data_IF_820216508206
#
_entry.id   IF_820216508206
#
_cell.length_a   1.000
_cell.length_b   1.000
_cell.length_c   1.000
_cell.angle_alpha   90.00
_cell.angle_beta   90.00
_cell.angle_gamma   90.00
#
_symmetry.space_group_name_H-M   'P 1'
#
loop_
_entity.id
_entity.type
_entity.pdbx_description
1 polymer ?
#
# COMPACT_ATOMS: atom_id res chain seq x y z
N UNK A 1 30.90 -18.44 -18.33
CA UNK A 1 29.22 -18.65 -18.28
C UNK A 1 28.97 -19.28 -17.01
N UNK A 2 27.98 -18.11 -16.36
CA UNK A 2 27.58 -18.20 -15.23
C UNK A 2 27.18 -16.48 -14.79
N UNK A 3 26.10 -16.10 -15.89
CA UNK A 3 25.09 -15.36 -15.53
C UNK A 3 24.22 -15.62 -14.06
N UNK A 4 24.64 -14.92 -12.89
CA UNK A 4 23.08 -15.01 -11.48
C UNK A 4 22.45 -13.93 -12.35
N UNK A 5 21.71 -14.65 -12.93
CA UNK A 5 19.84 -14.39 -13.17
C UNK A 5 19.51 -13.71 -11.60
N UNK A 6 19.54 -12.61 -11.41
CA UNK A 6 18.99 -11.68 -10.59
C UNK A 6 17.20 -12.07 -10.07
N UNK A 7 17.04 -13.06 -9.28
CA UNK A 7 16.10 -12.95 -8.40
C UNK A 7 16.01 -12.19 -7.88
N UNK A 8 14.91 -11.08 -8.45
CA UNK A 8 14.28 -10.07 -7.56
C UNK A 8 12.75 -10.35 -7.75
N UNK A 9 12.47 -11.03 -6.47
CA UNK A 9 11.13 -10.99 -6.54
C UNK A 9 10.34 -9.97 -6.81
N UNK A 10 9.08 -9.82 -7.86
CA UNK A 10 8.01 -8.65 -8.07
C UNK A 10 7.64 -8.72 -6.58
N UNK A 11 8.02 -7.77 -6.02
CA UNK A 11 7.70 -7.27 -4.27
C UNK A 11 6.58 -6.12 -4.65
N UNK A 12 5.28 -6.87 -5.31
CA UNK A 12 4.06 -6.12 -5.05
C UNK A 12 3.74 -5.71 -3.69
N UNK A 13 3.83 -4.34 -4.04
CA UNK A 13 4.26 -3.03 -2.31
C UNK A 13 2.58 -2.83 -2.86
N UNK A 14 1.51 -3.03 -1.60
CA UNK A 14 0.55 -2.82 -1.61
C UNK A 14 -0.04 -1.15 -0.30
N UNK A 15 0.09 0.11 -0.67
CA UNK A 15 -0.79 1.07 0.26
C UNK A 15 -2.19 1.32 0.15
N UNK A 16 -2.17 1.36 1.29
CA UNK A 16 -3.56 1.99 1.76
C UNK A 16 -3.65 3.20 2.56
N UNK A 17 -4.43 4.14 2.06
CA UNK A 17 -3.92 5.42 2.62
C UNK A 17 -5.58 6.00 2.56
N UNK A 18 -5.50 7.29 3.63
CA UNK A 18 -6.71 8.15 4.04
C UNK A 18 -6.81 9.12 2.66
N UNK A 19 -7.51 9.17 2.14
CA UNK A 19 -7.81 10.39 1.14
C UNK A 19 -7.89 11.95 1.04
N UNK A 20 -8.54 11.89 2.54
CA UNK A 20 -8.97 12.69 2.88
C UNK A 20 -7.97 13.50 4.26
N UNK A 21 -6.93 13.14 4.60
CA UNK A 21 -5.63 13.29 5.61
C UNK A 21 -4.60 12.75 5.02
N UNK A 22 -4.62 11.64 4.31
CA UNK A 22 -2.65 11.47 3.69
C UNK A 22 -2.83 10.23 4.65
N UNK A 23 -3.05 9.95 5.97
CA UNK A 23 -2.76 9.21 6.67
C UNK A 23 -2.74 7.62 6.06
N UNK A 24 -1.55 6.85 6.29
CA UNK A 24 -1.37 5.42 5.89
C UNK A 24 -1.97 5.17 6.92
N UNK A 25 -2.75 3.31 6.36
CA UNK A 25 -4.15 2.53 7.43
C UNK A 25 -3.74 1.27 7.00
N UNK A 26 -3.83 0.19 8.55
CA UNK A 26 -3.98 -0.88 7.50
C UNK A 26 -5.17 -1.63 6.66
N UNK A 27 -4.22 -2.56 5.95
CA UNK A 27 -5.72 -3.00 4.96
C UNK A 27 -6.74 -3.78 5.64
N UNK A 28 -7.48 -3.34 4.67
CA UNK A 28 -9.19 -3.98 5.66
C UNK A 28 -9.44 -2.43 6.57
N UNK A 29 -8.78 -1.49 7.02
CA UNK A 29 -9.66 -0.38 7.17
C UNK A 29 -10.40 0.07 6.41
N UNK A 30 -11.85 0.39 7.03
CA UNK A 30 -13.15 1.35 6.83
C UNK A 30 -13.06 2.83 7.22
N UNK A 31 -12.36 3.03 8.22
CA UNK A 31 -12.07 4.36 8.86
C UNK A 31 -11.40 4.86 9.39
N UNK A 32 -10.87 5.87 9.00
CA UNK A 32 -9.44 6.55 9.08
C UNK A 32 -9.43 6.80 11.03
N UNK A 33 -8.57 6.58 11.45
CA UNK A 33 -8.26 6.78 13.15
C UNK A 33 -8.23 8.22 13.66
N UNK A 34 -7.22 8.87 12.50
CA UNK A 34 -7.07 10.55 12.69
C UNK A 34 -8.00 11.30 12.37
N UNK A 35 -8.67 10.90 11.28
CA UNK A 35 -10.22 11.92 11.25
C UNK A 35 -11.40 11.50 10.42
N UNK A 36 -11.68 10.33 10.89
CA UNK A 36 -13.13 9.58 10.97
C UNK A 36 -13.64 9.76 9.94
N UNK A 37 -12.41 9.61 8.49
CA UNK A 37 -13.06 9.77 7.28
C UNK A 37 -13.51 8.13 6.46
N UNK A 38 -14.03 7.73 6.05
CA UNK A 38 -14.37 6.49 5.33
C UNK A 38 -13.58 6.31 3.97
N UNK A 39 -13.16 7.61 3.76
CA UNK A 39 -12.40 7.83 2.38
C UNK A 39 -11.60 6.85 1.96
N UNK A 40 -11.21 5.59 1.81
CA UNK A 40 -9.82 5.09 1.99
C UNK A 40 -9.21 4.44 0.70
N UNK A 41 -7.90 4.46 -0.03
CA UNK A 41 -8.03 3.93 -0.94
C UNK A 41 -6.69 3.25 -0.49
N UNK A 42 -6.92 2.06 -1.29
CA UNK A 42 -5.47 0.80 -1.84
C UNK A 42 -5.22 0.81 -3.08
N UNK A 43 -4.03 0.84 -3.30
CA UNK A 43 -3.40 0.58 -4.53
C UNK A 43 -2.23 0.03 -4.68
N UNK A 44 -1.40 -0.59 -5.64
CA UNK A 44 -0.38 -1.60 -5.45
C UNK A 44 0.67 -1.06 -6.44
N UNK A 45 1.92 -0.64 -6.06
CA UNK A 45 2.80 -0.36 -6.89
C UNK A 45 3.44 -1.26 -7.33
N UNK A 46 3.86 -1.26 -8.69
CA UNK A 46 4.71 -1.50 -9.39
C UNK A 46 5.85 -1.25 -9.99
#
# INVERSE_FOLDING_TARGET
MGLLASLVPDRETVVVECRRCGTTVDRGTSVCSVCDSEDIAEYTIR
#
